data_IF_481032608939
#
_entry.id   IF_481032608939
#
_cell.length_a   1.000
_cell.length_b   1.000
_cell.length_c   1.000
_cell.angle_alpha   90.00
_cell.angle_beta   90.00
_cell.angle_gamma   90.00
#
_symmetry.space_group_name_H-M   'P 1'
#
loop_
_entity.id
_entity.type
_entity.pdbx_description
1 polymer ?
#
# COMPACT_ATOMS: atom_id res chain seq x y z
N UNK A 1 -58.75 54.61 -5.74
CA UNK A 1 -59.10 55.06 -4.76
C UNK A 1 -57.99 54.60 -4.03
N UNK A 2 -56.89 54.39 -3.37
CA UNK A 2 -56.32 56.68 -3.56
C UNK A 2 -56.35 56.48 -1.35
N UNK A 3 -54.97 57.05 -1.09
CA UNK A 3 -54.12 57.38 -1.38
C UNK A 3 -52.96 57.21 -0.43
N UNK A 4 -51.92 56.57 -0.24
CA UNK A 4 -50.45 57.93 -0.99
C UNK A 4 -50.12 58.97 -0.31
N UNK A 5 -49.06 59.16 -0.28
CA UNK A 5 -48.13 60.62 0.25
C UNK A 5 -46.75 60.49 2.26
N UNK A 6 -46.72 60.38 1.63
CA UNK A 6 -45.74 61.10 3.05
C UNK A 6 -45.59 62.97 2.77
N UNK A 7 -44.47 63.38 3.87
CA UNK A 7 -43.29 63.68 3.67
C UNK A 7 -42.22 64.22 5.24
N UNK A 8 -41.63 64.26 5.27
CA UNK A 8 -40.17 65.00 5.03
C UNK A 8 -39.64 66.28 6.49
N UNK A 9 -38.87 66.00 7.16
CA UNK A 9 -37.66 67.14 7.31
C UNK A 9 -37.95 67.69 8.82
N UNK A 10 -37.13 68.18 9.51
CA UNK A 10 -35.72 69.13 9.25
C UNK A 10 -35.08 68.98 10.72
N UNK A 11 -33.49 69.02 10.29
CA UNK A 11 -32.36 69.44 11.04
C UNK A 11 -32.08 69.38 12.44
N UNK A 12 -31.30 69.83 13.13
CA UNK A 12 -29.69 69.97 12.98
C UNK A 12 -28.80 69.58 13.99
N UNK A 13 -27.32 69.64 14.55
CA UNK A 13 -26.11 70.26 13.69
C UNK A 13 -24.97 69.62 14.34
N UNK A 14 -23.73 69.32 13.36
CA UNK A 14 -22.33 69.39 14.16
C UNK A 14 -21.62 68.11 14.82
N UNK A 15 -20.41 68.07 15.14
CA UNK A 15 -19.07 67.94 14.13
C UNK A 15 -18.50 66.81 13.93
N UNK A 16 -17.85 66.26 13.03
CA UNK A 16 -16.33 67.21 12.48
C UNK A 16 -15.18 66.19 12.48
N UNK A 17 -14.22 65.75 12.07
CA UNK A 17 -13.06 66.12 11.41
C UNK A 17 -12.56 64.68 10.69
N UNK A 18 -12.28 64.76 9.71
CA UNK A 18 -11.27 63.65 8.87
C UNK A 18 -10.14 64.03 8.17
N UNK A 19 -9.14 63.13 8.16
CA UNK A 19 -7.90 63.25 6.95
C UNK A 19 -7.17 62.14 7.35
N UNK A 20 -6.36 61.35 6.62
CA UNK A 20 -5.91 61.43 5.04
C UNK A 20 -4.97 61.75 4.76
N UNK A 21 -3.72 61.11 4.24
CA UNK A 21 -2.72 60.92 2.50
C UNK A 21 -2.78 62.20 1.95
N UNK A 22 -1.40 62.05 1.87
CA UNK A 22 -1.31 62.59 0.34
C UNK A 22 0.02 61.34 0.17
N UNK A 23 0.29 61.37 -1.43
CA UNK A 23 1.24 60.51 -2.43
C UNK A 23 1.98 60.96 -3.25
N UNK A 24 3.20 60.81 -3.87
CA UNK A 24 3.67 61.79 -5.17
C UNK A 24 4.97 60.59 -5.37
N UNK A 25 5.39 60.08 -6.26
CA UNK A 25 6.23 59.88 -7.35
C UNK A 25 7.60 60.87 -7.20
N UNK A 26 8.64 60.09 -7.98
CA UNK A 26 8.72 60.15 -9.34
C UNK A 26 10.11 59.41 -9.14
N UNK A 27 10.43 58.73 -10.59
CA UNK A 27 11.59 58.47 -11.47
C UNK A 27 13.20 57.87 -11.04
N UNK A 28 13.61 56.35 -11.33
CA UNK A 28 14.46 56.04 -12.36
C UNK A 28 15.59 56.52 -12.02
N UNK A 29 16.70 55.67 -11.58
CA UNK A 29 18.43 55.61 -12.34
C UNK A 29 18.71 54.06 -12.05
N UNK A 30 19.68 53.40 -12.40
CA UNK A 30 20.25 51.95 -12.94
C UNK A 30 21.60 52.32 -12.88
N UNK A 31 22.71 50.76 -12.63
CA UNK A 31 23.59 49.97 -12.37
C UNK A 31 25.05 50.17 -11.72
N UNK A 32 25.31 49.25 -11.03
CA UNK A 32 26.84 48.53 -11.28
C UNK A 32 27.89 48.64 -9.95
N UNK A 33 28.22 48.16 -9.24
CA UNK A 33 30.07 47.50 -8.93
C UNK A 33 30.24 48.49 -7.29
N UNK A 34 31.28 47.91 -6.98
CA UNK A 34 31.59 46.81 -6.21
C UNK A 34 31.94 46.86 -4.50
N UNK A 35 32.51 45.97 -4.07
CA UNK A 35 32.50 46.05 -2.60
C UNK A 35 34.67 45.85 -2.33
N UNK A 36 34.91 46.57 -1.61
CA UNK A 36 36.28 46.78 -1.33
C UNK A 36 36.47 46.59 0.02
N UNK A 37 37.89 46.21 1.28
CA UNK A 37 38.39 45.54 0.31
C UNK A 37 39.21 44.47 2.05
N UNK A 38 39.99 43.85 1.44
CA UNK A 38 40.56 42.53 2.07
C UNK A 38 42.17 43.45 3.23
N UNK A 39 42.77 43.04 3.70
CA UNK A 39 44.09 42.82 4.28
C UNK A 39 44.73 41.69 4.57
N UNK A 40 46.04 41.78 4.08
CA UNK A 40 46.73 40.02 5.15
C UNK A 40 47.58 39.91 6.02
N UNK A 41 48.09 38.80 6.39
CA UNK A 41 48.72 38.52 7.17
C UNK A 41 49.40 37.16 7.20
N UNK A 42 50.25 36.50 6.65
CA UNK A 42 51.36 35.12 6.25
C UNK A 42 52.32 35.40 6.89
N UNK A 43 52.24 34.35 8.08
CA UNK A 43 53.82 33.65 8.10
C UNK A 43 53.85 31.98 8.24
N UNK A 44 55.06 31.51 8.41
CA UNK A 44 55.34 30.03 8.30
C UNK A 44 55.88 29.11 8.82
N UNK A 45 55.87 27.95 8.90
CA UNK A 45 56.18 26.72 9.59
C UNK A 45 55.71 25.64 9.28
N UNK A 46 55.83 24.33 8.26
CA UNK A 46 57.26 23.46 8.92
C UNK A 46 57.24 22.18 10.09
N UNK A 47 57.20 21.61 9.77
CA UNK A 47 57.50 19.97 10.13
C UNK A 47 57.93 19.90 11.65
N UNK A 48 58.81 18.60 12.00
CA UNK A 48 58.31 17.18 11.61
C UNK A 48 57.53 16.32 12.38
N UNK A 49 57.42 15.20 12.63
CA UNK A 49 57.22 14.29 13.05
C UNK A 49 58.02 13.19 13.67
N UNK A 50 58.45 12.92 14.61
CA UNK A 50 59.24 11.65 15.32
C UNK A 50 58.31 11.16 15.80
N UNK A 51 59.15 9.43 16.38
CA UNK A 51 59.85 8.43 15.53
C UNK A 51 59.46 7.33 15.81
N UNK A 52 59.65 5.95 14.70
CA UNK A 52 58.99 4.77 15.56
C UNK A 52 60.15 4.22 15.93
N UNK A 53 59.67 3.18 17.00
CA UNK A 53 60.74 2.36 17.50
C UNK A 53 60.78 1.17 18.10
N UNK A 54 60.79 0.30 18.02
CA UNK A 54 60.92 -1.48 17.90
C UNK A 54 60.49 -2.24 19.15
N UNK A 55 59.72 -2.87 18.94
CA UNK A 55 59.37 -4.08 20.18
C UNK A 55 58.89 -5.16 20.31
N UNK A 56 59.19 -6.20 19.56
CA UNK A 56 59.19 -7.22 19.59
C UNK A 56 58.72 -8.28 21.05
N UNK A 57 57.61 -8.72 20.91
CA UNK A 57 57.58 -10.23 21.47
C UNK A 57 56.45 -11.00 21.14
N UNK A 58 56.81 -11.98 21.22
CA UNK A 58 55.85 -13.48 21.12
C UNK A 58 54.90 -14.40 21.57
N UNK A 59 53.35 -14.05 21.07
CA UNK A 59 52.54 -14.78 22.01
C UNK A 59 51.47 -15.21 20.27
N UNK A 60 52.17 -16.62 20.12
CA UNK A 60 51.04 -17.31 19.18
C UNK A 60 50.02 -17.97 19.72
N UNK A 61 49.10 -17.72 20.33
CA UNK A 61 47.84 -18.48 20.60
C UNK A 61 46.87 -18.51 18.99
N UNK A 62 46.23 -19.78 18.74
CA UNK A 62 45.51 -20.03 17.45
C UNK A 62 44.25 -19.32 17.42
N UNK A 63 43.66 -18.93 16.53
CA UNK A 63 42.12 -18.71 16.35
C UNK A 63 41.36 -20.04 16.68
N UNK A 64 40.38 -20.24 17.12
CA UNK A 64 39.65 -21.29 17.56
C UNK A 64 39.07 -22.14 16.09
N UNK A 65 38.66 -23.48 16.11
CA UNK A 65 38.44 -24.21 14.82
C UNK A 65 37.17 -23.63 14.24
N UNK A 66 37.09 -23.24 12.64
CA UNK A 66 36.34 -23.26 11.77
C UNK A 66 35.96 -24.50 11.91
N UNK A 67 34.13 -24.38 12.50
CA UNK A 67 33.66 -25.64 11.86
C UNK A 67 32.95 -25.20 10.61
N UNK A 68 32.89 -26.15 9.37
CA UNK A 68 32.37 -26.52 8.25
C UNK A 68 30.71 -26.71 8.52
N UNK A 69 29.90 -25.55 8.63
CA UNK A 69 28.61 -26.18 8.14
C UNK A 69 28.23 -25.92 7.08
N UNK A 70 28.07 -27.00 6.01
CA UNK A 70 27.99 -27.43 5.03
C UNK A 70 26.67 -26.63 4.16
N UNK A 71 26.69 -25.94 3.24
CA UNK A 71 25.96 -25.24 2.01
C UNK A 71 24.71 -26.91 1.56
N UNK A 72 23.50 -26.51 2.14
CA UNK A 72 22.74 -27.01 1.61
C UNK A 72 21.14 -26.36 1.78
N UNK A 73 20.40 -25.80 1.45
CA UNK A 73 19.30 -25.29 1.49
C UNK A 73 18.77 -24.58 0.49
N UNK A 74 18.87 -25.53 -0.83
CA UNK A 74 17.90 -25.51 -1.48
C UNK A 74 16.20 -26.12 -0.86
N UNK A 75 15.42 -25.49 -0.84
CA UNK A 75 13.91 -25.43 0.18
C UNK A 75 12.96 -25.96 -1.59
N UNK A 76 12.54 -27.43 -1.66
CA UNK A 76 11.63 -27.64 -2.44
C UNK A 76 10.08 -27.76 -1.33
N UNK A 77 9.07 -27.31 -2.37
CA UNK A 77 8.07 -27.29 -2.15
C UNK A 77 7.77 -28.89 -1.91
N UNK A 78 7.07 -29.33 -0.54
CA UNK A 78 6.87 -30.68 0.07
C UNK A 78 5.90 -31.09 -1.27
N UNK A 79 6.26 -32.63 -1.90
CA UNK A 79 5.52 -32.81 -2.46
C UNK A 79 5.28 -34.99 -1.63
N UNK A 80 4.25 -34.74 -1.14
CA UNK A 80 3.75 -36.05 -0.46
C UNK A 80 3.43 -37.38 -1.03
N UNK A 81 4.55 -38.29 -1.27
CA UNK A 81 4.45 -39.43 -2.00
C UNK A 81 3.91 -41.03 -1.37
N UNK A 82 3.13 -41.74 -0.99
CA UNK A 82 2.62 -42.63 -0.42
C UNK A 82 1.09 -43.20 -1.40
N UNK A 83 1.02 -44.60 -1.75
CA UNK A 83 1.31 -45.71 -1.90
C UNK A 83 0.89 -46.87 -2.42
N UNK A 84 1.81 -47.39 -3.00
CA UNK A 84 0.84 -49.30 -4.21
C UNK A 84 -0.27 -49.74 -3.83
N UNK A 85 -1.22 -49.53 -5.05
CA UNK A 85 -2.33 -50.39 -5.33
C UNK A 85 -2.76 -50.29 -6.83
N UNK A 86 -2.58 -51.92 -7.44
CA UNK A 86 -2.56 -52.92 -8.98
C UNK A 86 -3.90 -53.17 -8.91
N UNK A 87 -4.62 -52.87 -9.79
CA UNK A 87 -5.85 -53.47 -10.63
C UNK A 87 -6.26 -52.89 -12.07
N UNK A 88 -5.90 -54.17 -12.98
CA UNK A 88 -6.18 -53.81 -14.13
C UNK A 88 -7.23 -54.53 -14.99
N UNK A 89 -8.05 -53.33 -15.24
CA UNK A 89 -9.72 -54.21 -16.46
C UNK A 89 -9.87 -52.50 -17.29
N UNK A 90 -10.05 -52.93 -18.74
CA UNK A 90 -10.50 -52.16 -19.89
C UNK A 90 -12.11 -51.73 -19.31
N UNK A 91 -12.75 -50.36 -20.05
CA UNK A 91 -13.78 -50.51 -19.70
C UNK A 91 -14.87 -51.10 -21.24
N UNK A 92 -15.98 -51.42 -21.14
CA UNK A 92 -16.56 -51.71 -21.99
C UNK A 92 -16.78 -50.51 -22.79
N UNK A 93 -17.14 -50.51 -24.32
CA UNK A 93 -17.89 -50.21 -25.46
C UNK A 93 -19.17 -49.52 -25.03
N UNK A 94 -18.81 -47.82 -25.41
CA UNK A 94 -20.51 -47.45 -25.36
C UNK A 94 -21.20 -47.60 -26.36
N UNK A 95 -22.72 -48.22 -25.82
CA UNK A 95 -23.63 -48.10 -27.27
C UNK A 95 -24.99 -46.95 -27.17
N UNK A 96 -24.96 -45.73 -27.24
CA UNK A 96 -26.19 -45.27 -26.98
C UNK A 96 -27.21 -44.97 -27.97
N UNK A 97 -28.27 -45.13 -28.08
CA UNK A 97 -28.84 -44.75 -29.41
C UNK A 97 -29.29 -42.97 -29.66
N UNK A 98 -29.90 -42.93 -30.62
CA UNK A 98 -30.11 -41.34 -30.95
C UNK A 98 -30.88 -40.87 -30.26
N UNK A 99 -30.53 -39.43 -29.93
CA UNK A 99 -31.82 -38.65 -29.41
C UNK A 99 -32.71 -37.60 -30.37
N UNK A 100 -33.46 -38.40 -30.12
CA UNK A 100 -34.66 -37.56 -30.12
C UNK A 100 -34.86 -35.88 -30.33
N UNK A 101 -35.69 -35.46 -30.90
CA UNK A 101 -35.78 -33.70 -31.34
C UNK A 101 -36.67 -33.62 -30.19
N UNK A 102 -36.59 -32.55 -28.95
CA UNK A 102 -37.29 -31.43 -28.08
C UNK A 102 -37.19 -30.13 -28.47
N UNK A 103 -38.57 -29.91 -28.66
CA UNK A 103 -38.88 -28.27 -29.12
C UNK A 103 -38.32 -26.75 -28.20
N UNK A 104 -37.37 -26.17 -29.08
CA UNK A 104 -36.47 -25.19 -28.14
C UNK A 104 -37.88 -24.01 -27.88
N UNK A 105 -37.30 -24.12 -26.44
CA UNK A 105 -38.51 -22.63 -26.10
C UNK A 105 -37.58 -21.35 -26.22
N UNK A 106 -38.86 -20.49 -26.47
CA UNK A 106 -38.05 -19.06 -26.82
C UNK A 106 -37.32 -18.72 -26.09
N UNK A 107 -36.08 -17.76 -25.94
CA UNK A 107 -35.20 -17.29 -25.04
C UNK A 107 -36.25 -16.40 -24.37
N UNK A 108 -35.41 -16.71 -22.73
CA UNK A 108 -36.38 -15.49 -21.70
C UNK A 108 -35.96 -14.14 -22.15
N UNK A 109 -36.49 -13.04 -22.12
CA UNK A 109 -36.42 -11.51 -22.75
C UNK A 109 -35.96 -10.78 -21.08
N UNK A 110 -34.74 -10.86 -21.35
CA UNK A 110 -33.85 -10.11 -20.28
C UNK A 110 -34.08 -8.96 -20.00
N UNK A 111 -35.23 -8.59 -19.15
CA UNK A 111 -35.34 -7.38 -18.52
C UNK A 111 -33.88 -7.26 -17.67
N UNK A 112 -33.14 -5.60 -17.85
CA UNK A 112 -31.68 -5.68 -17.31
C UNK A 112 -32.46 -5.68 -15.83
N UNK A 113 -31.54 -6.25 -14.97
CA UNK A 113 -31.61 -5.83 -13.29
C UNK A 113 -31.71 -4.54 -12.70
N UNK A 114 -32.29 -4.25 -12.18
CA UNK A 114 -32.02 -2.96 -11.78
C UNK A 114 -30.41 -2.55 -11.46
N UNK A 115 -29.26 -1.75 -12.01
CA UNK A 115 -28.15 -1.08 -11.49
C UNK A 115 -28.19 -0.45 -10.00
N UNK A 116 -27.87 -1.31 -9.44
CA UNK A 116 -28.03 -0.91 -7.61
C UNK A 116 -26.69 0.17 -7.96
N UNK A 117 -26.93 1.47 -7.80
CA UNK A 117 -26.08 2.29 -8.14
C UNK A 117 -25.35 2.44 -6.29
N UNK A 118 -24.21 1.67 -6.19
CA UNK A 118 -22.83 1.91 -4.84
C UNK A 118 -23.10 3.40 -4.24
N UNK A 119 -23.01 3.60 -3.31
CA UNK A 119 -23.42 5.03 -2.00
C UNK A 119 -21.94 5.97 -2.47
N UNK A 120 -22.33 6.81 -2.65
CA UNK A 120 -21.52 8.31 -2.73
C UNK A 120 -20.42 8.21 -1.22
N UNK A 121 -19.50 7.42 -1.37
CA UNK A 121 -18.40 7.25 0.03
C UNK A 121 -17.49 8.22 0.10
N UNK A 122 -17.20 8.75 -1.08
CA UNK A 122 -15.95 9.87 -1.34
C UNK A 122 -14.62 9.57 -0.61
N UNK A 123 -14.17 8.02 -0.81
CA UNK A 123 -13.29 7.88 0.33
C UNK A 123 -11.90 7.76 0.09
N UNK A 124 -11.06 7.82 0.76
CA UNK A 124 -9.50 8.72 1.15
C UNK A 124 -8.82 7.15 1.52
N UNK A 125 -7.88 6.75 0.89
CA UNK A 125 -7.30 5.60 0.95
C UNK A 125 -5.53 5.96 0.44
N UNK A 126 -5.00 5.41 1.73
CA UNK A 126 -3.84 5.22 2.05
C UNK A 126 -2.91 4.18 1.34
N UNK A 127 -1.97 4.23 0.81
CA UNK A 127 -1.69 3.03 0.02
C UNK A 127 0.15 2.77 0.87
N UNK A 128 0.67 1.98 1.23
CA UNK A 128 2.30 1.61 1.18
C UNK A 128 3.05 0.57 0.34
N UNK A 129 3.45 0.56 -0.72
CA UNK A 129 3.76 -0.55 -1.48
C UNK A 129 3.30 -0.25 -2.88
N UNK A 130 3.12 0.61 -3.22
CA UNK A 130 1.83 0.91 -4.18
C UNK A 130 2.79 0.46 -5.58
N UNK A 131 3.89 0.13 -5.70
CA UNK A 131 4.95 0.29 -6.45
C UNK A 131 4.84 -1.49 -6.61
N UNK A 132 4.62 -2.17 -5.97
CA UNK A 132 4.83 -3.76 -6.08
C UNK A 132 3.90 -4.31 -7.16
N UNK A 133 3.54 -5.50 -7.09
CA UNK A 133 2.80 -6.42 -7.88
C UNK A 133 1.14 -6.23 -7.53
N UNK A 134 0.68 -6.34 -6.49
CA UNK A 134 -0.87 -6.02 -5.82
C UNK A 134 -1.02 -4.39 -5.52
N UNK A 135 0.06 -4.07 -5.19
CA UNK A 135 -0.37 -2.44 -4.58
C UNK A 135 -0.29 -1.64 -6.07
N UNK A 136 0.21 -2.01 -7.13
CA UNK A 136 -0.11 -1.37 -8.69
C UNK A 136 -1.37 -1.84 -8.92
N UNK A 137 -1.92 -2.63 -8.93
CA UNK A 137 -3.56 -3.10 -9.12
C UNK A 137 -4.57 -2.84 -8.50
N UNK A 138 -4.08 -2.40 -7.02
CA UNK A 138 -5.00 -1.84 -6.03
C UNK A 138 -4.75 -0.42 -6.51
N UNK A 139 -3.71 0.55 -6.34
CA UNK A 139 -4.00 1.82 -7.21
C UNK A 139 -4.67 1.93 -8.66
N UNK A 140 -4.36 0.66 -9.51
CA UNK A 140 -5.01 1.09 -10.79
C UNK A 140 -6.69 0.54 -10.31
N UNK A 141 -6.99 -0.15 -9.38
CA UNK A 141 -8.40 -0.38 -8.87
C UNK A 141 -9.03 0.90 -8.59
N UNK A 142 -8.51 1.48 -7.62
CA UNK A 142 -9.11 2.35 -6.21
C UNK A 142 -8.88 4.01 -7.80
N UNK A 143 -8.19 4.09 -8.84
CA UNK A 143 -8.51 5.43 -9.45
C UNK A 143 -9.17 5.37 -11.27
N UNK A 144 -9.71 3.62 -11.10
CA UNK A 144 -10.24 3.36 -12.18
C UNK A 144 -11.86 3.96 -11.71
N UNK A 145 -11.66 3.54 -10.18
CA UNK A 145 -13.60 3.77 -9.40
C UNK A 145 -14.16 5.29 -9.78
N UNK A 146 -15.07 5.29 -9.83
CA UNK A 146 -15.94 6.36 -9.51
C UNK A 146 -15.33 7.72 -8.42
N UNK A 147 -14.96 9.31 -8.89
CA UNK A 147 -14.18 9.62 -7.94
C UNK A 147 -15.25 10.14 -6.89
N UNK A 148 -16.62 9.80 -6.69
CA UNK A 148 -17.57 9.68 -5.50
C UNK A 148 -17.34 8.43 -5.18
N UNK A 149 -16.85 7.04 -5.51
CA UNK A 149 -16.57 5.81 -4.32
C UNK A 149 -15.30 6.40 -3.59
N UNK A 150 -14.19 6.96 -4.79
CA UNK A 150 -12.41 6.95 -4.00
C UNK A 150 -12.31 8.33 -4.70
N UNK A 151 -12.20 9.63 -4.03
CA UNK A 151 -11.86 11.00 -3.89
C UNK A 151 -10.46 11.07 -4.04
N UNK A 152 -9.57 10.29 -3.06
CA UNK A 152 -8.15 10.73 -3.51
C UNK A 152 -7.68 9.29 -3.04
N UNK A 153 -6.34 8.53 -3.69
CA UNK A 153 -5.24 8.25 -3.47
C UNK A 153 -4.10 8.70 -2.90
N UNK A 154 -3.50 8.01 -1.85
CA UNK A 154 -2.35 8.75 -1.05
C UNK A 154 -0.85 7.59 -0.96
N UNK A 155 -0.06 8.06 -1.81
CA UNK A 155 0.67 6.86 -1.82
C UNK A 155 2.21 7.06 -1.16
N UNK A 156 2.91 5.93 -0.28
CA UNK A 156 3.84 5.81 0.39
C UNK A 156 5.07 5.38 -0.72
N UNK A 157 5.99 5.63 -0.90
CA UNK A 157 6.96 4.90 -1.67
C UNK A 157 8.40 5.27 -1.98
N UNK A 158 9.22 4.44 -1.97
CA UNK A 158 10.90 4.88 -2.06
C UNK A 158 10.97 5.06 -3.80
N UNK A 159 9.58 5.37 -4.97
CA UNK A 159 9.64 5.93 -6.05
C UNK A 159 8.69 6.14 -6.56
N UNK A 160 8.34 6.92 -7.52
CA UNK A 160 7.29 7.35 -7.95
C UNK A 160 6.70 6.18 -8.55
N UNK A 161 5.44 5.74 -9.03
CA UNK A 161 4.57 5.12 -9.77
C UNK A 161 4.31 5.39 -11.14
N UNK A 162 5.13 4.57 -11.59
CA UNK A 162 6.00 4.73 -13.38
C UNK A 162 4.44 4.10 -14.24
N UNK A 163 3.76 3.15 -13.70
CA UNK A 163 2.67 3.09 -14.56
C UNK A 163 1.34 1.85 -13.84
N UNK A 164 0.34 2.25 -14.19
CA UNK A 164 -0.82 2.04 -13.54
C UNK A 164 -2.03 1.82 -14.81
N UNK A 165 -2.34 0.23 -14.90
CA UNK A 165 -2.81 -0.43 -16.20
C UNK A 165 -4.46 0.25 -15.84
N UNK A 166 -4.59 0.97 -17.36
CA UNK A 166 -5.82 1.81 -17.46
C UNK A 166 -6.06 3.21 -16.65
N UNK A 167 -5.02 3.63 -16.40
CA UNK A 167 -5.08 5.35 -15.88
C UNK A 167 -3.71 5.93 -15.95
N UNK A 168 -4.32 7.75 -16.59
CA UNK A 168 -3.62 8.55 -16.50
C UNK A 168 -3.20 9.54 -15.50
N UNK A 169 -1.86 9.11 -14.93
CA UNK A 169 -0.92 9.16 -13.81
C UNK A 169 -0.95 10.89 -13.77
N UNK A 170 -0.77 11.55 -14.55
CA UNK A 170 -0.38 12.80 -14.88
C UNK A 170 -2.04 13.74 -14.41
N UNK A 171 -3.13 13.01 -15.11
CA UNK A 171 -4.44 13.80 -15.04
C UNK A 171 -4.78 13.68 -13.19
N UNK A 172 -4.77 12.46 -12.86
CA UNK A 172 -4.73 11.44 -11.37
C UNK A 172 -3.81 12.94 -10.61
N UNK A 173 -2.58 12.94 -10.67
CA UNK A 173 -1.21 13.92 -10.12
C UNK A 173 -2.01 15.21 -10.04
N UNK A 174 -2.44 15.94 -11.60
CA UNK A 174 -3.35 17.41 -11.49
C UNK A 174 -3.96 17.87 -10.76
N UNK A 175 -4.75 16.53 -11.04
CA UNK A 175 -6.65 16.66 -10.06
C UNK A 175 -6.20 16.12 -9.05
N UNK A 176 -5.30 16.36 -8.13
CA UNK A 176 -4.89 16.06 -6.86
C UNK A 176 -5.29 14.77 -6.34
N UNK A 177 -5.99 13.88 -7.14
CA UNK A 177 -6.66 12.60 -6.74
C UNK A 177 -5.60 11.72 -6.21
N UNK A 178 -4.42 11.89 -6.90
CA UNK A 178 -3.42 10.76 -6.66
C UNK A 178 -1.87 12.21 -6.11
N UNK A 179 -1.59 11.57 -4.87
CA UNK A 179 -0.98 12.31 -4.32
C UNK A 179 0.20 11.18 -3.13
N UNK A 180 1.50 11.41 -3.75
CA UNK A 180 2.93 10.70 -3.77
C UNK A 180 3.95 10.99 -2.85
N UNK A 181 4.05 10.18 -2.10
CA UNK A 181 5.16 10.44 -0.45
C UNK A 181 6.17 9.95 -1.20
N UNK A 182 7.27 10.62 -2.17
CA UNK A 182 8.57 9.85 -2.12
C UNK A 182 9.34 10.46 -1.43
N UNK A 183 9.78 9.09 -0.76
CA UNK A 183 11.00 9.36 -0.07
C UNK A 183 12.29 7.72 -0.33
N UNK A 184 13.20 7.98 -0.16
CA UNK A 184 14.26 7.03 -0.77
C UNK A 184 14.70 6.00 0.38
N UNK A 185 14.67 6.54 1.79
CA UNK A 185 15.00 5.15 2.82
C UNK A 185 12.86 5.75 3.33
N UNK A 186 12.05 4.75 3.62
CA UNK A 186 11.10 4.48 4.18
C UNK A 186 10.89 4.64 5.68
N UNK A 187 12.31 4.27 6.25
CA UNK A 187 13.09 4.28 7.86
C UNK A 187 13.00 5.81 8.24
N UNK A 188 13.37 6.85 7.27
CA UNK A 188 13.74 8.10 7.51
C UNK A 188 12.82 9.04 7.64
N UNK A 189 11.49 8.69 7.03
CA UNK A 189 10.07 9.98 7.26
C UNK A 189 9.89 10.01 8.76
N UNK A 190 9.89 11.25 9.31
CA UNK A 190 9.33 11.35 10.53
C UNK A 190 8.18 10.77 10.57
N UNK A 191 7.50 10.71 12.18
CA UNK A 191 6.65 10.04 12.59
C UNK A 191 5.23 11.02 12.37
N UNK A 192 5.05 12.46 12.69
CA UNK A 192 4.03 13.02 12.48
C UNK A 192 3.73 12.96 11.15
N UNK A 193 5.00 13.55 10.51
CA UNK A 193 4.75 13.22 8.82
C UNK A 193 4.29 11.98 8.54
N UNK A 194 4.27 11.03 9.03
CA UNK A 194 3.57 10.04 8.12
C UNK A 194 2.18 10.14 8.65
N UNK A 195 2.00 10.37 10.15
CA UNK A 195 0.47 10.72 11.09
C UNK A 195 0.04 11.95 10.23
N UNK A 196 0.56 13.39 9.97
CA UNK A 196 -0.55 14.16 9.24
C UNK A 196 -0.54 14.08 8.03
N UNK A 197 0.08 13.06 7.09
CA UNK A 197 -0.47 12.91 5.78
C UNK A 197 -2.03 11.50 6.05
N UNK A 198 -1.74 10.90 6.81
CA UNK A 198 -2.45 9.62 7.29
C UNK A 198 -3.96 10.27 7.68
N UNK A 199 -3.84 11.69 8.10
CA UNK A 199 -5.26 12.19 8.65
C UNK A 199 -6.37 12.54 8.07
N UNK A 200 -7.65 11.81 8.21
CA UNK A 200 -8.80 12.03 7.29
C UNK A 200 -8.80 10.89 6.52
N UNK A 201 -7.77 9.84 6.92
CA UNK A 201 -8.16 8.85 5.77
C UNK A 201 -9.03 7.63 5.91
N UNK A 202 -9.71 6.96 5.31
CA UNK A 202 -10.85 5.92 5.47
C UNK A 202 -9.66 4.65 5.52
N UNK A 203 -8.50 4.37 5.24
CA UNK A 203 -8.47 3.57 5.26
C UNK A 203 -6.60 3.45 5.07
N UNK A 204 -5.78 2.47 5.45
CA UNK A 204 -4.82 2.57 5.79
C UNK A 204 -4.50 0.89 4.79
N UNK A 205 -3.53 0.87 3.54
CA UNK A 205 -3.44 -0.46 2.69
C UNK A 205 -2.02 -1.03 2.67
N UNK A 206 -1.39 -1.95 3.52
CA UNK A 206 -0.43 -1.96 3.75
C UNK A 206 0.46 -3.27 2.28
N UNK A 207 0.69 -3.21 0.96
CA UNK A 207 1.21 -3.95 0.50
C UNK A 207 2.54 -4.17 0.30
N UNK A 208 2.94 -3.62 1.37
CA UNK A 208 4.70 -4.55 1.59
C UNK A 208 5.05 -5.92 1.84
N UNK A 209 6.19 -6.40 0.90
CA UNK A 209 6.25 -7.51 1.39
C UNK A 209 7.94 -7.87 0.04
N UNK A 210 8.74 -8.00 0.73
CA UNK A 210 9.77 -8.33 0.01
C UNK A 210 10.15 -9.89 0.05
N UNK A 211 11.23 -10.60 0.02
CA UNK A 211 11.86 -11.87 0.04
C UNK A 211 13.10 -11.90 0.92
N UNK A 212 13.56 -13.07 1.66
CA UNK A 212 15.40 -12.83 1.86
C UNK A 212 15.80 -12.42 1.11
N UNK A 213 16.16 -12.99 -0.53
CA UNK A 213 16.83 -13.06 -1.35
C UNK A 213 16.65 -11.64 -2.12
N UNK A 214 15.45 -10.60 -2.37
CA UNK A 214 15.28 -9.52 -2.84
C UNK A 214 15.44 -8.74 -1.27
N UNK A 215 15.61 -8.83 -0.09
CA UNK A 215 16.39 -7.91 0.90
C UNK A 215 17.69 -8.25 0.88
N UNK A 216 18.36 -8.69 0.93
CA UNK A 216 19.88 -8.90 0.89
C UNK A 216 20.01 -10.04 2.34
N UNK A 217 19.47 -9.98 2.98
CA UNK A 217 19.74 -10.89 4.64
C UNK A 217 17.98 -10.92 4.87
N UNK A 218 18.51 -11.45 6.59
CA UNK A 218 17.38 -12.07 7.09
C UNK A 218 16.84 -10.91 7.52
N UNK A 219 17.60 -10.68 8.34
CA UNK A 219 17.20 -9.29 9.06
C UNK A 219 17.05 -7.99 8.68
N UNK A 220 17.61 -7.68 7.03
CA UNK A 220 16.75 -7.26 6.26
C UNK A 220 15.22 -7.04 5.84
N UNK A 221 15.08 -8.69 5.58
CA UNK A 221 14.00 -9.02 5.39
C UNK A 221 13.03 -8.79 6.67
N UNK A 222 13.24 -9.13 7.72
CA UNK A 222 12.17 -8.48 9.18
C UNK A 222 12.41 -7.18 9.30
N UNK A 223 13.21 -6.61 9.09
CA UNK A 223 13.09 -4.83 8.92
C UNK A 223 12.14 -4.54 7.72
N UNK A 224 12.24 -5.11 7.39
CA UNK A 224 10.86 -4.48 6.01
C UNK A 224 9.54 -5.12 5.81
N UNK A 225 9.31 -6.52 6.25
CA UNK A 225 8.17 -7.26 6.05
C UNK A 225 7.52 -7.01 7.56
N UNK A 226 8.22 -6.51 8.86
CA UNK A 226 7.29 -6.66 10.24
C UNK A 226 7.88 -5.23 10.37
N UNK A 227 8.87 -4.91 10.93
CA UNK A 227 9.36 -3.80 11.58
C UNK A 227 8.95 -2.12 11.06
N UNK A 228 8.87 -2.21 9.88
CA UNK A 228 8.77 -0.86 8.41
C UNK A 228 6.86 -0.82 8.56
N UNK A 229 6.50 -2.04 9.16
CA UNK A 229 5.38 -2.46 8.57
C UNK A 229 4.52 -2.08 10.05
N UNK A 230 5.10 -2.38 10.82
CA UNK A 230 4.30 -1.75 12.30
C UNK A 230 4.37 -0.38 12.42
N UNK A 231 5.75 0.04 11.99
CA UNK A 231 5.81 1.43 12.20
C UNK A 231 4.45 2.35 11.88
N UNK A 232 4.82 1.85 10.04
CA UNK A 232 3.24 2.32 9.80
C UNK A 232 2.17 2.38 9.77
N UNK A 233 1.72 1.41 10.45
CA UNK A 233 0.67 1.22 11.40
C UNK A 233 0.37 1.52 12.63
N UNK A 234 1.07 2.04 13.34
CA UNK A 234 1.25 2.49 14.85
C UNK A 234 0.91 4.26 14.22
N UNK A 235 1.76 4.97 12.57
CA UNK A 235 0.90 6.22 12.45
C UNK A 235 -0.09 6.33 12.06
N UNK A 236 -0.45 5.62 11.07
CA UNK A 236 -2.13 5.16 10.64
C UNK A 236 -2.79 4.85 11.85
N UNK A 237 -2.77 4.46 12.92
CA UNK A 237 -3.52 3.90 14.17
C UNK A 237 -3.60 5.39 15.14
N UNK A 238 -2.45 6.54 15.07
CA UNK A 238 -2.12 7.49 15.67
C UNK A 238 -2.67 8.41 15.09
N UNK A 239 -3.06 8.42 13.65
CA UNK A 239 -3.57 9.33 12.75
C UNK A 239 -5.07 9.07 12.82
N UNK A 240 -6.19 8.11 13.23
CA UNK A 240 -7.28 8.22 13.57
C UNK A 240 -7.64 7.29 12.39
N UNK A 241 -6.89 6.49 11.45
CA UNK A 241 -7.67 5.48 10.40
C UNK A 241 -8.39 4.58 11.21
N UNK A 242 -9.91 4.05 10.60
CA UNK A 242 -10.47 3.27 11.12
C UNK A 242 -10.53 1.74 10.64
N UNK A 243 -10.04 2.00 9.56
CA UNK A 243 -9.23 0.47 8.68
C UNK A 243 -8.16 0.14 8.70
N UNK A 244 -7.32 -0.77 8.85
CA UNK A 244 -5.97 -0.89 7.82
C UNK A 244 -5.96 -2.67 7.59
N UNK A 245 -5.97 -2.56 6.60
CA UNK A 245 -5.87 -3.41 5.45
C UNK A 245 -4.08 -4.04 4.96
N UNK A 246 -3.74 -5.10 5.69
CA UNK A 246 -2.66 -5.84 6.12
C UNK A 246 -2.45 -7.20 5.19
N UNK A 247 -1.68 -6.99 4.16
CA UNK A 247 -1.30 -7.86 3.12
C UNK A 247 -0.21 -9.21 3.76
N UNK A 248 -0.54 -10.30 4.16
CA UNK A 248 0.62 -11.19 4.41
C UNK A 248 0.60 -12.36 3.39
N UNK A 249 0.18 -14.02 3.88
CA UNK A 249 0.61 -14.93 3.21
C UNK A 249 -0.28 -16.14 4.26
N UNK A 250 -0.61 -17.39 3.30
CA UNK A 250 -1.35 -18.28 3.54
C UNK A 250 -0.06 -19.06 4.89
N UNK A 251 -0.31 -19.36 5.87
CA UNK A 251 0.69 -19.66 6.87
C UNK A 251 1.07 -19.00 7.52
N UNK A 252 0.91 -18.18 7.70
CA UNK A 252 1.09 -17.18 9.04
C UNK A 252 1.22 -17.12 10.26
N UNK A 253 2.31 -17.64 10.95
CA UNK A 253 1.91 -18.21 12.25
C UNK A 253 3.81 -17.27 13.03
N UNK A 254 3.18 -16.75 13.85
CA UNK A 254 4.49 -16.44 14.49
C UNK A 254 5.70 -17.33 15.23
N UNK A 255 4.87 -18.30 15.77
CA UNK A 255 5.40 -19.80 16.33
C UNK A 255 5.87 -19.86 15.21
N UNK A 256 6.49 -20.32 14.23
CA UNK A 256 7.03 -20.65 13.31
C UNK A 256 8.01 -20.50 13.26
N UNK A 257 9.10 -22.05 12.69
CA UNK A 257 10.52 -22.11 12.72
C UNK A 257 11.11 -21.42 11.25
N UNK A 258 9.60 -21.52 10.10
CA UNK A 258 10.59 -21.06 8.95
C UNK A 258 10.26 -19.01 8.90
N UNK A 259 11.29 -18.79 8.29
CA UNK A 259 11.65 -17.32 8.60
C UNK A 259 10.63 -16.40 8.44
N UNK A 260 10.34 -16.48 6.85
CA UNK A 260 8.85 -16.46 6.28
C UNK A 260 7.82 -16.40 6.80
N UNK A 261 6.99 -17.02 6.95
CA UNK A 261 5.99 -17.22 8.09
C UNK A 261 6.13 -17.08 9.79
N UNK A 262 6.90 -17.24 9.68
CA UNK A 262 7.54 -16.08 11.21
C UNK A 262 7.16 -14.72 11.09
N UNK A 263 7.85 -14.04 9.96
CA UNK A 263 8.02 -12.48 10.38
C UNK A 263 6.42 -12.56 9.71
N UNK A 264 5.56 -12.72 8.85
CA UNK A 264 4.46 -12.84 8.53
C UNK A 264 2.99 -12.61 9.59
N UNK A 265 3.83 -14.00 10.24
CA UNK A 265 2.87 -13.88 11.62
C UNK A 265 2.77 -12.98 12.63
N UNK A 266 4.10 -12.53 13.01
CA UNK A 266 4.47 -11.36 13.97
C UNK A 266 4.09 -9.88 13.53
N UNK A 267 4.01 -9.23 12.12
CA UNK A 267 3.57 -8.45 11.80
C UNK A 267 2.04 -8.54 12.16
N UNK A 268 1.20 -9.75 11.92
CA UNK A 268 -0.39 -10.38 12.09
C UNK A 268 -0.60 -9.72 13.39
N UNK A 269 0.29 -10.41 14.39
CA UNK A 269 -0.10 -10.03 15.18
C UNK A 269 0.37 -8.31 16.33
N UNK A 270 0.89 -7.77 15.76
CA UNK A 270 1.26 -6.63 16.27
C UNK A 270 0.16 -5.83 15.21
N UNK A 271 0.01 -5.77 14.10
CA UNK A 271 -1.24 -5.21 13.72
C UNK A 271 -2.67 -5.41 14.95
N UNK A 272 -2.55 -6.57 14.82
CA UNK A 272 -3.92 -6.64 15.82
C UNK A 272 -3.48 -5.92 17.28
N UNK A 273 -2.72 -5.83 17.68
CA UNK A 273 -2.46 -5.42 18.92
C UNK A 273 -2.99 -3.44 18.89
N UNK A 274 -2.72 -3.08 18.19
CA UNK A 274 -3.36 -1.73 17.66
C UNK A 274 -4.77 -1.76 17.55
N UNK A 275 -5.23 -2.91 17.36
CA UNK A 275 -7.38 -2.25 17.78
C UNK A 275 -7.46 -1.12 16.75
N UNK A 276 -7.17 -1.55 15.85
CA UNK A 276 -8.20 -0.73 14.90
C UNK A 276 -9.10 -1.03 15.15
N UNK A 277 -10.66 0.21 14.31
CA UNK A 277 -11.99 -0.10 14.61
C UNK A 277 -11.79 -1.11 13.44
N UNK A 278 -11.38 -1.65 12.28
CA UNK A 278 -11.53 -2.80 11.44
C UNK A 278 -10.23 -2.75 11.04
N UNK A 279 -9.57 -4.10 11.07
CA UNK A 279 -8.58 -4.97 10.71
C UNK A 279 -8.74 -6.28 9.63
N UNK A 280 -8.34 -5.97 8.28
CA UNK A 280 -8.57 -7.19 7.47
C UNK A 280 -6.79 -7.59 7.01
N UNK A 281 -6.81 -8.62 7.47
CA UNK A 281 -4.99 -9.67 6.77
C UNK A 281 -6.02 -10.53 6.03
N UNK A 282 -5.17 -10.53 4.84
CA UNK A 282 -5.47 -10.78 3.59
C UNK A 282 -4.11 -12.45 3.63
N UNK A 283 -4.47 -13.55 3.67
CA UNK A 283 -3.40 -14.49 3.92
C UNK A 283 -3.62 -15.02 2.40
N UNK A 284 -3.06 -15.05 1.38
CA UNK A 284 -3.06 -15.77 -0.22
C UNK A 284 -2.47 -16.44 -0.40
N UNK A 285 -2.49 -17.69 -0.75
CA UNK A 285 -1.71 -18.46 -1.47
C UNK A 285 -0.84 -17.94 -2.31
N UNK A 286 -0.02 -18.92 -3.38
CA UNK A 286 0.66 -18.27 -4.96
C UNK A 286 0.11 -16.88 -5.45
N UNK A 287 0.51 -16.00 -6.18
CA UNK A 287 0.06 -15.12 -6.76
C UNK A 287 0.25 -14.97 -7.83
N UNK A 288 -0.46 -15.18 -8.82
CA UNK A 288 -0.48 -14.80 -10.58
C UNK A 288 0.23 -12.71 -10.33
N UNK A 289 1.33 -12.96 -11.34
CA UNK A 289 1.98 -11.82 -11.34
C UNK A 289 1.96 -11.16 -13.00
N UNK A 290 1.16 -12.16 -13.83
CA UNK A 290 0.91 -11.75 -15.34
C UNK A 290 2.70 -11.89 -16.31
N UNK A 291 3.44 -12.19 -15.72
CA UNK A 291 5.18 -13.02 -16.37
C UNK A 291 4.80 -14.40 -16.05
N UNK A 292 5.21 -14.64 -17.23
CA UNK A 292 5.96 -16.30 -17.91
C UNK A 292 4.99 -17.43 -16.61
N UNK A 293 4.41 -17.99 -17.66
CA UNK A 293 3.71 -19.65 -16.92
C UNK A 293 5.17 -20.25 -17.25
N UNK A 294 6.70 -20.15 -16.83
CA UNK A 294 7.69 -21.16 -17.39
C UNK A 294 7.86 -21.93 -16.86
N UNK A 295 7.61 -23.40 -17.31
CA UNK A 295 7.74 -24.87 -16.60
C UNK A 295 7.34 -25.53 -15.02
N UNK A 296 7.10 -24.78 -14.14
CA UNK A 296 6.19 -25.39 -12.84
C UNK A 296 5.05 -26.01 -13.19
N UNK A 297 4.34 -25.65 -14.35
CA UNK A 297 2.55 -25.88 -14.51
C UNK A 297 2.40 -27.03 -15.38
N UNK A 298 4.08 -27.75 -15.83
CA UNK A 298 4.36 -28.90 -16.55
C UNK A 298 4.23 -30.68 -15.27
N UNK A 299 4.70 -30.10 -14.05
CA UNK A 299 5.57 -30.55 -13.35
C UNK A 299 4.47 -30.63 -12.17
N UNK A 300 3.84 -29.78 -11.74
CA UNK A 300 2.88 -30.41 -10.69
C UNK A 300 1.55 -30.58 -11.11
N UNK A 301 1.13 -31.85 -11.20
CA UNK A 301 -0.12 -32.04 -11.78
C UNK A 301 -1.42 -31.64 -10.71
N UNK A 302 -1.52 -30.88 -9.79
CA UNK A 302 -2.09 -30.48 -8.65
C UNK A 302 -2.74 -29.04 -8.90
N UNK A 303 -4.56 -29.14 -8.91
CA UNK A 303 -5.05 -27.92 -8.50
C UNK A 303 -4.54 -26.74 -7.88
N UNK A 304 -3.73 -25.80 -8.05
CA UNK A 304 -3.41 -24.98 -7.51
C UNK A 304 -3.60 -23.63 -8.71
N UNK A 305 -4.72 -22.98 -8.97
CA UNK A 305 -4.71 -21.96 -9.89
C UNK A 305 -3.83 -20.69 -8.78
N UNK A 306 -2.46 -19.75 -9.09
CA UNK A 306 -2.34 -19.17 -8.46
C UNK A 306 -3.45 -17.76 -8.54
N UNK A 307 -4.00 -17.14 -7.49
CA UNK A 307 -4.33 -15.65 -7.07
C UNK A 307 -3.95 -15.18 -8.07
N UNK A 308 -4.94 -13.87 -8.78
CA UNK A 308 -4.41 -13.03 -9.43
C UNK A 308 -4.44 -11.60 -8.72
N UNK A 309 -3.45 -10.68 -8.75
CA UNK A 309 -2.97 -9.73 -7.85
C UNK A 309 -4.29 -8.56 -8.20
N UNK A 310 -4.77 -8.60 -9.39
CA UNK A 310 -5.81 -7.58 -9.39
C UNK A 310 -7.13 -8.22 -8.60
N UNK A 311 -7.25 -9.53 -8.90
CA UNK A 311 -8.91 -10.06 -7.51
C UNK A 311 -8.14 -9.75 -6.16
N UNK A 312 -7.08 -9.89 -5.62
CA UNK A 312 -6.44 -9.55 -4.50
C UNK A 312 -6.48 -7.76 -4.47
N UNK A 313 -6.75 -7.30 -5.63
CA UNK A 313 -6.41 -5.75 -5.08
C UNK A 313 -8.00 -5.69 -5.32
N UNK A 314 -8.62 -6.08 -5.72
CA UNK A 314 -10.14 -5.68 -5.93
C UNK A 314 -10.97 -6.29 -4.52
N UNK A 315 -10.31 -7.44 -4.16
CA UNK A 315 -11.04 -7.72 -2.58
C UNK A 315 -10.77 -6.62 -1.90
N UNK A 316 -9.51 -6.32 -1.67
CA UNK A 316 -8.89 -5.01 -0.57
C UNK A 316 -10.17 -3.95 -0.89
N UNK A 317 -9.66 -3.35 -1.97
CA UNK A 317 -10.74 -2.51 -2.12
C UNK A 317 -12.36 -2.64 -1.98
N UNK A 318 -13.04 -3.40 -1.83
CA UNK A 318 -14.47 -3.77 -1.77
C UNK A 318 -14.84 -3.99 -0.33
N UNK A 319 -13.76 -4.58 0.45
CA UNK A 319 -13.48 -5.04 2.14
C UNK A 319 -13.99 -3.29 2.61
N UNK A 320 -12.75 -2.57 2.28
CA UNK A 320 -12.96 -1.04 2.46
C UNK A 320 -14.12 -0.58 2.41
N UNK A 321 -14.21 -0.50 1.23
CA UNK A 321 -15.81 0.19 1.00
C UNK A 321 -17.06 -0.36 2.15
N UNK A 322 -16.64 -1.98 1.49
CA UNK A 322 -18.18 -2.47 2.16
C UNK A 322 -17.93 -2.28 3.71
N UNK A 323 -17.14 -2.28 4.42
CA UNK A 323 -16.69 -1.88 5.28
C UNK A 323 -17.31 -0.17 6.19
N UNK A 324 -16.52 0.61 5.24
CA UNK A 324 -17.38 2.74 5.20
C UNK A 324 -18.51 2.37 5.26
N UNK A 325 -19.29 1.90 3.90
CA UNK A 325 -20.79 1.65 4.07
C UNK A 325 -21.39 0.71 5.13
N UNK A 326 -21.27 0.35 5.81
CA UNK A 326 -22.20 -0.50 6.66
C UNK A 326 -21.37 0.26 8.22
N UNK A 327 -20.38 0.71 8.37
CA UNK A 327 -20.05 1.49 9.51
C UNK A 327 -21.22 2.95 10.05
N UNK A 328 -22.10 2.89 9.25
CA UNK A 328 -22.97 4.10 9.52
C UNK A 328 -23.89 3.77 10.63
N UNK A 329 -23.62 2.42 11.01
CA UNK A 329 -24.79 1.97 12.62
C UNK A 329 -24.86 0.91 13.38
N UNK A 330 -23.30 0.14 13.58
CA UNK A 330 -23.14 -1.29 13.83
C UNK A 330 -21.66 -1.35 14.53
N UNK A 331 -21.91 -1.38 16.27
CA UNK A 331 -20.31 -2.31 16.46
C UNK A 331 -20.42 -3.41 16.54
N UNK A 332 -19.97 -4.08 16.12
CA UNK A 332 -19.08 -5.37 15.54
C UNK A 332 -18.57 -5.79 16.69
N UNK A 333 -18.53 -7.20 17.27
CA UNK A 333 -17.58 -7.45 18.56
C UNK A 333 -16.30 -8.22 18.44
N UNK A 334 -16.35 -8.67 16.96
CA UNK A 334 -15.05 -8.72 16.55
C UNK A 334 -14.21 -8.09 15.33
N UNK A 335 -13.40 -6.96 15.46
CA UNK A 335 -12.98 -5.93 14.84
C UNK A 335 -11.40 -6.32 13.86
N UNK A 336 -11.31 -7.97 13.61
CA UNK A 336 -10.43 -8.65 12.90
C UNK A 336 -11.03 -9.62 12.25
N UNK A 337 -11.08 -9.25 10.92
CA UNK A 337 -11.03 -10.24 9.84
C UNK A 337 -9.65 -10.51 9.15
N UNK A 338 -10.07 -12.37 8.72
CA UNK A 338 -8.58 -12.61 8.43
C UNK A 338 -9.58 -13.76 7.15
N UNK A 339 -8.82 -12.97 5.51
CA UNK A 339 -9.44 -13.67 4.71
C UNK A 339 -7.98 -15.02 3.78
N UNK A 340 -8.76 -15.52 3.25
CA UNK A 340 -8.00 -16.78 2.42
C UNK A 340 -8.46 -16.85 0.75
N UNK A 341 -8.01 -17.44 0.27
CA UNK A 341 -8.02 -17.38 -0.88
C UNK A 341 -10.02 -17.73 -1.66
N UNK A 342 -10.06 -18.26 -0.99
CA UNK A 342 -11.61 -18.58 -1.00
C UNK A 342 -12.63 -17.25 -0.86
N UNK A 343 -12.13 -16.47 0.49
CA UNK A 343 -12.84 -15.31 0.81
C UNK A 343 -12.29 -14.06 0.05
N UNK A 344 -11.34 -14.27 -0.40
CA UNK A 344 -10.51 -12.94 -1.49
C UNK A 344 -11.64 -13.06 -2.78
N UNK A 345 -11.53 -14.37 -3.25
CA UNK A 345 -12.38 -14.65 -4.45
C UNK A 345 -14.57 -13.90 -4.16
N UNK A 346 -14.63 -14.58 -2.92
CA UNK A 346 -15.63 -14.09 -2.94
C UNK A 346 -16.42 -12.71 -2.23
N UNK A 347 -15.54 -12.25 -1.90
CA UNK A 347 -15.36 -10.74 -1.75
C UNK A 347 -14.79 -10.06 -3.02
N UNK A 348 -14.06 -10.28 -3.79
CA UNK A 348 -13.72 -9.46 -5.16
C UNK A 348 -15.01 -9.70 -6.58
N UNK A 349 -15.94 -11.16 -6.31
CA UNK A 349 -17.27 -11.14 -6.79
C UNK A 349 -18.18 -10.65 -6.15
N UNK A 350 -18.34 -10.30 -5.22
CA UNK A 350 -19.03 -9.26 -4.11
C UNK A 350 -19.36 -7.89 -4.78
N UNK A 351 -18.56 -7.27 -5.65
CA UNK A 351 -18.88 -6.00 -5.78
C UNK A 351 -18.48 -5.84 -7.78
N UNK A 352 -19.19 -7.29 -8.28
CA UNK A 352 -19.16 -7.50 -9.79
C UNK A 352 -21.04 -6.41 -10.13
#
# INVERSE_FOLDING_TARGET
MSEEVDPISTEQTEQETQNKEPASTETAAASKDPPPPSTEGEDSSKDPAPPSTEGEDSSKDPPPPSTEGEDSSKDPAPASTEGEGSSTDPPPPSTDPPVSAAAEAPPPTGEASPKVERPQLNMVGVVIGGTGATGRSLVSYLLRSKKEEWSKVILFSRRTIDNVPGVNLEEEKSSGRLVEHVVGDMFAVPEDEIKSKCEGADVFFCCLGTTRRAAGSAEAFVRIDRDLVVRFAEQAKAAGIPHFSLLTSYGSNPNSFFLYTKTKGQVEEAVRQLNFSYTTILRPGLLGRGGERRLAEKIAGIFFKALPVETLAQAMAIDAYQYKGSSTGATATDNVVIMTNSDIYRTAQAGQ
#
